data_IF_623954552068
#
_entry.id   IF_623954552068
#
_cell.length_a   1.000
_cell.length_b   1.000
_cell.length_c   1.000
_cell.angle_alpha   90.00
_cell.angle_beta   90.00
_cell.angle_gamma   90.00
#
_symmetry.space_group_name_H-M   'P 1'
#
loop_
_entity.id
_entity.type
_entity.pdbx_description
1 polymer ?
#
# COMPACT_ATOMS: atom_id res chain seq x y z
N UNK A 1 1.56 13.16 -3.66
CA UNK A 1 1.57 11.73 -3.11
C UNK A 1 0.72 11.79 -1.71
N UNK A 2 0.47 12.45 -1.21
CA UNK A 2 -0.38 12.40 -0.02
C UNK A 2 -1.56 12.63 -0.28
N UNK A 3 -2.20 13.04 -1.33
CA UNK A 3 -3.70 12.72 -1.85
C UNK A 3 -4.17 11.02 -1.92
N UNK A 4 -2.87 10.32 -1.56
CA UNK A 4 -3.35 8.84 -2.29
C UNK A 4 -2.98 8.36 -0.91
N UNK A 5 -2.75 9.12 0.01
CA UNK A 5 -2.98 8.07 1.75
C UNK A 5 -4.12 7.49 1.95
N UNK A 6 -4.60 8.52 1.55
CA UNK A 6 -5.91 7.78 2.72
C UNK A 6 -6.64 6.76 1.78
N UNK A 7 -6.56 6.49 0.25
CA UNK A 7 -7.12 5.43 -0.02
C UNK A 7 -5.84 4.07 0.71
N UNK A 8 -4.31 4.75 0.33
CA UNK A 8 -3.78 3.01 0.42
C UNK A 8 -4.14 3.26 2.29
N UNK A 9 -4.49 3.97 3.28
CA UNK A 9 -5.01 3.70 4.34
C UNK A 9 -6.29 2.40 4.73
N UNK A 10 -7.12 3.12 3.90
CA UNK A 10 -8.09 1.99 3.19
C UNK A 10 -7.61 0.41 3.08
N UNK A 11 -6.50 0.72 2.41
CA UNK A 11 -6.50 -1.11 1.34
C UNK A 11 -5.50 -1.65 2.97
N UNK A 12 -4.89 -1.08 3.57
CA UNK A 12 -4.34 -1.28 4.69
C UNK A 12 -5.14 -2.06 5.96
N UNK A 13 -6.33 -1.21 6.03
CA UNK A 13 -7.11 -1.54 7.18
C UNK A 13 -8.35 -3.05 6.63
N UNK A 14 -8.40 -2.79 4.95
CA UNK A 14 -8.89 -4.01 4.35
C UNK A 14 -8.05 -5.28 4.55
N UNK A 15 -6.69 -4.93 4.26
CA UNK A 15 -5.76 -6.54 4.67
C UNK A 15 -5.26 -6.79 5.83
N UNK A 16 -5.58 -6.02 6.76
CA UNK A 16 -4.69 -6.04 8.20
C UNK A 16 -5.46 -5.78 9.28
N UNK A 17 -6.48 -5.20 9.17
CA UNK A 17 -7.74 -4.73 10.32
C UNK A 17 -7.35 -3.63 10.94
N UNK A 18 -6.19 -2.81 10.78
CA UNK A 18 -5.48 -1.88 11.37
C UNK A 18 -6.22 -0.51 11.38
N UNK A 19 -5.96 0.20 12.45
CA UNK A 19 -6.48 1.47 12.37
C UNK A 19 -5.64 2.25 11.21
N UNK A 20 -6.74 3.14 10.60
CA UNK A 20 -6.28 3.95 9.50
C UNK A 20 -5.30 5.11 9.96
N UNK A 21 -5.56 5.55 11.04
CA UNK A 21 -4.42 6.74 11.86
C UNK A 21 -3.61 6.19 12.23
N UNK A 22 -3.40 4.72 12.41
CA UNK A 22 -1.95 4.23 12.40
C UNK A 22 -0.62 4.36 11.30
N UNK A 23 -1.40 4.65 10.12
CA UNK A 23 -0.94 4.73 8.89
C UNK A 23 0.03 5.87 8.26
N UNK A 24 1.39 6.20 8.16
CA UNK A 24 2.12 7.08 7.82
C UNK A 24 2.85 7.00 6.82
N UNK A 25 3.10 8.10 6.30
CA UNK A 25 4.45 7.93 4.54
C UNK A 25 5.55 7.02 5.33
N UNK A 26 5.86 7.58 6.58
CA UNK A 26 6.76 6.51 7.37
C UNK A 26 6.53 5.24 7.42
N UNK A 27 5.47 4.33 7.50
CA UNK A 27 5.53 3.12 8.32
C UNK A 27 6.17 2.46 7.45
N UNK A 28 6.52 1.39 8.50
CA UNK A 28 7.13 0.04 7.95
C UNK A 28 6.86 -1.23 8.26
N UNK A 29 6.89 -2.03 7.49
CA UNK A 29 6.36 -3.59 7.69
C UNK A 29 6.64 -3.80 9.16
N UNK A 30 7.32 -3.45 9.76
CA UNK A 30 8.21 -3.94 11.24
C UNK A 30 7.03 -3.56 12.30
N UNK A 31 6.36 -1.95 11.69
CA UNK A 31 5.36 -1.45 12.53
C UNK A 31 4.13 -2.00 12.27
N UNK A 32 3.30 -2.76 11.39
CA UNK A 32 2.09 -3.28 11.19
C UNK A 32 2.09 -4.64 11.12
N UNK A 33 0.82 -5.24 12.21
CA UNK A 33 1.05 -6.16 12.51
C UNK A 33 0.18 -7.00 11.39
N UNK A 34 0.82 -8.38 10.90
CA UNK A 34 0.88 -8.97 9.32
C UNK A 34 0.98 -8.75 8.49
N UNK A 35 1.64 -7.56 7.98
CA UNK A 35 2.36 -6.95 7.10
C UNK A 35 3.79 -7.58 6.94
N UNK A 36 3.49 -8.89 6.84
CA UNK A 36 4.99 -10.07 6.60
C UNK A 36 5.06 -10.30 4.73
N UNK A 37 5.91 -11.47 4.42
CA UNK A 37 5.53 -12.03 2.98
C UNK A 37 4.26 -12.34 2.88
N UNK A 38 3.07 -13.51 3.20
CA UNK A 38 2.05 -13.31 2.52
C UNK A 38 1.31 -12.06 2.92
N UNK A 39 1.38 -11.64 3.91
CA UNK A 39 0.68 -10.28 4.20
C UNK A 39 0.69 -9.19 2.75
N UNK A 40 1.74 -9.12 2.31
CA UNK A 40 2.75 -7.81 1.32
C UNK A 40 1.55 -8.65 -0.01
N UNK A 41 1.19 -10.02 -0.22
CA UNK A 41 1.05 -10.18 -1.27
C UNK A 41 -0.90 -9.82 -0.97
N UNK A 42 -1.55 -10.08 0.18
CA UNK A 42 -2.42 -9.81 0.40
C UNK A 42 -2.93 -8.11 0.65
N UNK A 43 -1.84 -7.12 0.97
CA UNK A 43 -2.02 -5.66 0.94
C UNK A 43 -2.15 -5.49 -0.82
N UNK A 44 -1.22 -5.96 -1.68
CA UNK A 44 -1.01 -5.19 -3.01
C UNK A 44 -2.36 -5.58 -3.96
N UNK A 45 -2.81 -7.27 -3.11
CA UNK A 45 -4.05 -6.92 -4.22
C UNK A 45 -5.56 -6.42 -3.78
N UNK A 46 -4.98 -5.69 -2.01
CA UNK A 46 -6.22 -4.88 -1.77
C UNK A 46 -5.90 -3.44 -2.65
N UNK A 47 -4.51 -3.15 -2.56
CA UNK A 47 -4.29 -1.40 -3.73
C UNK A 47 -4.44 -2.15 -4.80
N UNK A 48 -4.31 -2.90 -5.23
CA UNK A 48 -4.96 -3.33 -7.21
C UNK A 48 -6.10 -2.88 -6.70
N UNK A 49 -7.58 -3.53 -6.51
CA UNK A 49 -8.69 -3.39 -5.99
C UNK A 49 -9.00 -1.83 -5.74
N UNK A 50 -8.54 -1.26 -4.64
CA UNK A 50 -8.83 0.63 -4.24
C UNK A 50 -8.28 1.02 -5.31
N UNK A 51 -7.38 1.03 -6.15
CA UNK A 51 -6.61 1.82 -7.32
C UNK A 51 -6.79 1.61 -8.88
N UNK A 52 -7.28 0.31 -8.76
CA UNK A 52 -7.59 -0.12 -10.61
C UNK A 52 -6.24 -0.55 -11.14
N UNK A 53 -5.30 -0.41 -10.21
CA UNK A 53 -4.41 -0.75 -10.77
C UNK A 53 -3.78 -2.69 -10.54
N UNK A 54 -2.49 -3.13 -11.88
CA UNK A 54 -1.75 -3.99 -11.32
C UNK A 54 -0.19 -3.86 -11.14
N UNK A 55 0.30 -4.64 -10.38
CA UNK A 55 1.69 -4.76 -9.93
C UNK A 55 2.34 -5.95 -10.55
N UNK A 56 3.92 -5.61 -10.95
CA UNK A 56 4.26 -7.17 -10.87
C UNK A 56 5.36 -7.42 -9.82
N UNK A 57 6.04 -8.24 -9.71
CA UNK A 57 6.85 -8.70 -8.72
C UNK A 57 8.02 -7.72 -8.07
N UNK A 58 8.24 -7.05 -9.15
CA UNK A 58 9.33 -5.93 -9.22
C UNK A 58 8.73 -4.85 -8.52
N UNK A 59 7.85 -3.98 -8.70
CA UNK A 59 6.30 -3.75 -7.87
C UNK A 59 6.76 -4.06 -6.23
N UNK A 60 6.39 -4.81 -6.25
CA UNK A 60 5.88 -5.47 -4.25
C UNK A 60 7.26 -5.50 -3.65
N UNK A 61 8.42 -5.81 -4.61
CA UNK A 61 9.99 -5.92 -3.90
C UNK A 61 10.27 -4.35 -3.74
N UNK A 62 9.47 -3.43 -4.39
CA UNK A 62 9.93 -2.17 -4.05
C UNK A 62 9.12 -1.41 -3.22
N UNK A 63 8.16 -1.65 -2.38
CA UNK A 63 7.28 -1.30 -1.40
C UNK A 63 7.68 -1.58 -0.20
N UNK A 64 8.95 -0.79 0.45
CA UNK A 64 9.41 -1.21 1.71
C UNK A 64 8.98 0.04 2.57
N UNK A 65 8.18 1.06 2.11
CA UNK A 65 7.57 1.40 3.05
C UNK A 65 6.26 2.57 2.61
N UNK A 66 5.35 2.79 3.41
CA UNK A 66 4.27 3.18 2.89
C UNK A 66 4.67 5.02 1.40
N UNK A 67 5.25 5.67 1.86
CA UNK A 67 5.58 6.34 1.00
C UNK A 67 6.16 5.72 -0.13
N UNK A 68 7.04 4.47 -0.09
CA UNK A 68 7.12 3.62 -1.61
C UNK A 68 5.83 3.58 -2.28
N UNK A 69 4.98 2.98 -1.38
CA UNK A 69 4.11 2.30 -2.09
C UNK A 69 3.15 3.23 -2.95
N UNK A 70 3.07 4.83 -2.20
CA UNK A 70 2.02 6.12 -2.64
C UNK A 70 3.41 6.43 -4.12
N UNK A 71 4.73 6.18 -3.88
CA UNK A 71 4.82 6.33 -5.18
C UNK A 71 4.91 5.56 -6.23
N UNK A 72 4.68 4.57 -6.24
CA UNK A 72 4.38 3.22 -7.03
C UNK A 72 3.18 3.38 -7.86
N UNK A 73 2.14 3.41 -6.72
CA UNK A 73 1.00 3.44 -6.63
C UNK A 73 0.70 4.87 -7.93
N UNK A 74 1.37 6.38 -7.45
CA UNK A 74 1.40 6.97 -8.55
C UNK A 74 1.70 7.15 -9.93
N UNK A 75 2.72 6.16 -9.81
CA UNK A 75 3.44 6.14 -11.15
C UNK A 75 2.25 5.37 -12.32
N UNK A 76 1.40 4.41 -11.79
CA UNK A 76 0.72 3.69 -12.65
C UNK A 76 -0.47 4.14 -13.28
N UNK A 77 -1.01 5.45 -12.18
CA UNK A 77 -2.22 6.08 -12.28
C UNK A 77 -2.14 6.57 -13.42
N UNK A 78 -3.60 6.40 -14.05
CA UNK A 78 -3.62 7.63 -15.31
C UNK A 78 -3.28 8.78 -15.39
N UNK A 79 -2.50 9.86 -15.96
CA UNK A 79 -2.44 11.26 -16.22
C UNK A 79 -3.50 11.73 -16.15
N UNK A 80 -4.21 12.57 -15.11
CA UNK A 80 -5.06 13.78 -16.01
C UNK A 80 -4.86 14.64 -16.92
#
# INVERSE_FOLDING_TARGET
MEELLPSVKAAFTSAFDVDPQSITLDTVPEQVPGWDSMGHVTLASSLEQEFGVTFDVDDLMAMENVREICRIVHSKLPKA
#
